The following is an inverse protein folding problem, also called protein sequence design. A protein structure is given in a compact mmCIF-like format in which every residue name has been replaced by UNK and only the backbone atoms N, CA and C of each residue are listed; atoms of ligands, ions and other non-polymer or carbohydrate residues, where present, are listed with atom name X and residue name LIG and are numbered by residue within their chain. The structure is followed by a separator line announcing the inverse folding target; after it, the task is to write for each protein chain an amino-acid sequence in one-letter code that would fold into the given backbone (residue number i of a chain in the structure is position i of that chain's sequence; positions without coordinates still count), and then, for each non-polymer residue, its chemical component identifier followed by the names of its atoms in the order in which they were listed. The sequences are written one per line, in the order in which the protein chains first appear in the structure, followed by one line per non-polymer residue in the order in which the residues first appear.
data_IF_099027338219
#
_entry.id   IF_099027338219
#
_cell.length_a   1.000
_cell.length_b   1.000
_cell.length_c   1.000
_cell.angle_alpha   90.00
_cell.angle_beta   90.00
_cell.angle_gamma   90.00
#
_symmetry.space_group_name_H-M   'P 1'
#
loop_
_entity.id
_entity.type
_entity.pdbx_description
1 polymer ?
#
# COMPACT_ATOMS: atom_id res chain seq x y z
N UNK A 1 3.65 37.73 4.79
CA UNK A 1 5.07 37.38 4.11
C UNK A 1 5.01 37.72 2.59
N UNK A 2 5.85 38.50 2.15
CA UNK A 2 5.77 39.51 1.05
C UNK A 2 5.41 38.92 -0.54
N UNK A 3 5.27 38.80 -1.27
CA UNK A 3 4.86 38.36 -3.01
C UNK A 3 6.68 38.16 -3.28
N UNK A 4 7.10 38.82 -3.08
CA UNK A 4 8.71 37.94 -3.41
C UNK A 4 9.41 37.67 -2.53
N UNK A 5 9.13 37.12 -1.21
CA UNK A 5 9.98 36.22 -0.44
C UNK A 5 9.00 34.88 -1.15
N UNK A 6 7.90 34.57 -1.43
CA UNK A 6 7.20 33.89 -2.02
C UNK A 6 8.00 33.31 -3.26
N UNK A 7 8.40 33.91 -3.89
CA UNK A 7 8.52 33.95 -5.01
C UNK A 7 10.15 32.97 -5.16
N UNK A 8 11.12 34.03 -4.00
CA UNK A 8 12.37 33.42 -3.61
C UNK A 8 12.35 32.35 -3.11
N UNK A 9 11.22 31.49 -2.31
CA UNK A 9 11.39 30.23 -1.62
C UNK A 9 10.90 29.61 -3.25
N UNK A 10 10.20 29.61 -4.01
CA UNK A 10 9.31 28.17 -5.07
C UNK A 10 10.64 28.33 -6.00
N UNK A 11 11.65 29.02 -6.08
CA UNK A 11 12.82 29.88 -7.01
C UNK A 11 14.21 28.58 -6.59
N UNK A 12 14.19 29.02 -5.37
CA UNK A 12 15.45 28.06 -4.41
C UNK A 12 15.04 26.99 -4.39
N UNK A 13 13.49 26.46 -4.19
CA UNK A 13 13.17 25.09 -4.03
C UNK A 13 13.30 24.33 -5.21
N UNK A 14 12.88 24.58 -6.04
CA UNK A 14 12.90 24.30 -7.89
C UNK A 14 14.76 24.20 -7.97
N UNK A 15 15.23 25.25 -7.72
CA UNK A 15 16.89 25.22 -8.14
C UNK A 15 17.65 23.75 -7.14
N UNK A 16 17.37 23.92 -5.74
CA UNK A 16 17.64 22.84 -5.24
C UNK A 16 17.25 21.11 -4.97
N UNK A 17 16.04 20.97 -5.86
CA UNK A 17 15.57 19.75 -7.04
C UNK A 17 15.89 19.84 -7.88
N UNK A 18 16.12 20.47 -8.68
CA UNK A 18 17.05 20.21 -9.90
C UNK A 18 18.33 19.68 -9.64
N UNK A 19 19.10 20.59 -8.76
CA UNK A 19 20.69 20.10 -8.02
C UNK A 19 20.37 18.79 -7.40
N UNK A 20 19.66 18.21 -7.11
CA UNK A 20 19.68 17.21 -6.24
C UNK A 20 19.46 15.86 -7.41
N UNK A 21 18.54 15.81 -8.45
CA UNK A 21 18.67 14.68 -9.62
C UNK A 21 19.76 14.97 -9.96
N UNK A 22 20.08 15.95 -10.29
CA UNK A 22 21.56 16.21 -11.60
C UNK A 22 23.18 15.47 -10.33
N UNK A 23 22.95 15.94 -9.08
CA UNK A 23 23.74 14.99 -8.27
C UNK A 23 23.88 13.83 -7.80
N UNK A 24 22.63 13.20 -8.49
CA UNK A 24 22.48 12.08 -7.98
C UNK A 24 22.96 10.43 -8.95
N UNK A 25 23.15 11.29 -10.67
CA UNK A 25 24.01 11.03 -11.44
C UNK A 25 24.85 11.10 -11.81
N UNK A 26 25.56 12.18 -11.10
CA UNK A 26 27.26 12.67 -10.88
C UNK A 26 28.15 12.08 -9.95
N UNK A 27 27.34 11.72 -8.76
CA UNK A 27 28.19 11.66 -7.44
C UNK A 27 28.52 10.18 -7.54
N UNK A 28 29.45 9.66 -7.80
CA UNK A 28 30.02 8.13 -6.82
C UNK A 28 29.82 7.88 -5.41
N UNK A 29 29.25 8.87 -5.01
CA UNK A 29 28.77 8.85 -3.19
C UNK A 29 28.07 8.81 -2.71
N UNK A 30 27.18 7.31 -2.29
CA UNK A 30 25.86 7.24 -2.20
C UNK A 30 25.55 8.09 -1.16
N UNK A 31 25.83 8.65 -0.50
CA UNK A 31 25.16 9.20 0.94
C UNK A 31 24.80 10.45 0.93
N UNK A 32 25.37 11.32 -0.11
CA UNK A 32 25.43 12.82 -0.35
C UNK A 32 24.20 13.28 -0.54
N UNK A 33 24.07 11.85 -1.92
CA UNK A 33 22.24 12.66 -3.06
C UNK A 33 21.17 12.14 -2.23
N UNK A 34 20.83 11.30 -0.96
CA UNK A 34 20.05 10.65 -0.18
C UNK A 34 19.37 11.66 0.40
N UNK A 35 20.46 12.97 1.00
CA UNK A 35 20.20 13.85 2.37
C UNK A 35 19.73 14.88 0.96
N UNK A 36 20.07 15.35 0.08
CA UNK A 36 19.53 16.53 -0.66
C UNK A 36 18.10 15.92 -1.33
N UNK A 37 18.01 14.58 -1.81
CA UNK A 37 16.45 14.31 -1.85
C UNK A 37 15.69 14.43 -0.97
N UNK A 38 15.66 14.23 0.20
CA UNK A 38 15.05 13.91 1.79
C UNK A 38 15.27 15.85 1.81
N UNK A 39 16.11 16.78 1.63
CA UNK A 39 16.30 17.81 1.82
C UNK A 39 15.11 18.65 0.65
N UNK A 40 15.10 18.55 -0.38
CA UNK A 40 14.26 18.76 -1.77
C UNK A 40 12.62 18.59 -1.37
N UNK A 41 12.28 17.07 -0.63
CA UNK A 41 10.69 16.91 -0.57
C UNK A 41 10.33 17.44 0.54
N UNK A 42 11.37 17.93 1.64
CA UNK A 42 10.92 18.83 2.53
C UNK A 42 10.89 20.26 2.96
N UNK A 43 11.41 20.61 2.01
CA UNK A 43 11.15 21.92 0.99
C UNK A 43 10.03 22.19 0.25
N UNK A 44 9.87 21.42 -0.80
CA UNK A 44 8.62 21.14 -1.29
C UNK A 44 7.24 20.91 -0.85
N UNK A 45 7.34 19.94 0.60
CA UNK A 45 6.17 20.13 1.60
C UNK A 45 6.10 21.32 1.70
N UNK A 46 6.96 21.95 2.62
CA UNK A 46 6.50 23.29 3.36
C UNK A 46 6.32 24.53 1.95
N UNK A 47 6.77 24.49 0.86
CA UNK A 47 5.93 25.03 -0.40
C UNK A 47 4.86 25.14 -0.56
N UNK A 48 4.41 23.79 -0.36
CA UNK A 48 2.84 23.24 -0.61
C UNK A 48 2.14 23.72 0.01
N UNK A 49 2.25 23.41 1.06
CA UNK A 49 1.89 23.87 2.28
C UNK A 49 1.63 25.27 2.60
N UNK A 50 2.55 25.79 2.44
CA UNK A 50 2.82 27.35 2.43
C UNK A 50 2.15 28.28 0.77
N UNK A 51 1.50 27.20 0.04
CA UNK A 51 0.50 27.34 -0.90
C UNK A 51 -1.22 27.80 -0.21
N UNK A 52 -1.31 26.86 0.25
CA UNK A 52 -2.57 26.43 0.71
C UNK A 52 -3.53 27.33 1.86
N UNK A 53 -2.73 28.29 1.89
CA UNK A 53 -3.12 29.79 2.92
C UNK A 53 -3.90 31.23 2.06
N UNK A 54 -4.58 30.52 1.54
CA UNK A 54 -5.02 32.05 1.08
C UNK A 54 -6.61 31.81 1.22
N UNK A 55 -7.49 32.50 2.05
CA UNK A 55 -9.00 32.16 3.21
C UNK A 55 -9.42 31.00 2.94
N UNK A 56 -10.00 30.87 4.22
CA UNK A 56 -10.91 31.45 5.06
C UNK A 56 -9.96 31.94 6.69
N UNK A 57 -10.81 32.97 6.98
CA UNK A 57 -10.70 33.16 8.33
C UNK A 57 -11.85 33.08 9.31
N UNK A 58 -11.59 32.28 10.28
CA UNK A 58 -12.36 32.36 11.42
C UNK A 58 -11.20 32.06 12.92
N UNK A 59 -11.08 33.06 13.32
CA UNK A 59 -10.26 33.04 14.87
C UNK A 59 -9.48 32.39 15.74
N UNK A 60 -8.20 32.30 15.36
CA UNK A 60 -7.10 32.32 16.36
C UNK A 60 -6.67 30.30 16.94
N UNK A 61 -8.14 29.30 16.42
CA UNK A 61 -7.38 28.23 16.71
C UNK A 61 -6.88 27.22 15.62
N UNK A 62 -6.87 27.35 14.06
CA UNK A 62 -6.32 26.59 13.38
C UNK A 62 -4.77 26.37 13.09
N UNK A 63 -4.25 27.76 13.45
CA UNK A 63 -2.54 27.54 13.27
C UNK A 63 -2.01 26.79 14.08
N UNK A 64 -2.20 26.07 15.54
CA UNK A 64 -1.60 25.58 16.01
C UNK A 64 -1.73 24.27 15.39
N UNK A 65 -2.41 23.93 14.14
CA UNK A 65 -2.97 21.86 14.38
C UNK A 65 -2.11 21.85 12.79
N UNK A 66 -2.06 22.75 12.27
CA UNK A 66 -0.96 22.72 11.07
C UNK A 66 0.44 22.51 11.14
N UNK A 67 1.12 23.53 12.39
CA UNK A 67 2.98 23.05 13.02
C UNK A 67 2.95 21.61 13.30
N UNK A 68 1.60 20.85 14.37
CA UNK A 68 1.80 20.01 14.55
C UNK A 68 2.10 18.66 13.47
N UNK A 69 1.03 18.65 12.39
CA UNK A 69 0.36 18.13 11.67
C UNK A 69 1.87 18.30 10.72
N UNK A 70 2.33 19.50 10.10
CA UNK A 70 3.45 18.95 9.42
C UNK A 70 4.76 18.25 9.92
N UNK A 71 4.29 18.46 11.67
CA UNK A 71 5.58 17.63 12.34
C UNK A 71 5.41 16.38 12.29
N UNK A 72 3.70 15.65 12.75
CA UNK A 72 3.13 14.51 12.66
C UNK A 72 3.76 14.06 11.06
N UNK A 73 3.19 14.53 9.74
CA UNK A 73 3.65 14.01 8.63
C UNK A 73 4.54 13.61 8.70
N UNK A 74 5.74 14.81 8.43
CA UNK A 74 7.22 14.76 8.66
C UNK A 74 7.94 13.36 9.43
N UNK A 75 7.20 13.44 10.97
CA UNK A 75 7.30 12.08 11.29
C UNK A 75 7.29 11.08 11.00
N UNK A 76 6.03 10.55 10.66
CA UNK A 76 5.39 9.51 9.81
C UNK A 76 6.41 9.19 8.71
N UNK A 77 6.60 10.47 7.77
CA UNK A 77 7.52 10.07 6.77
C UNK A 77 8.97 9.64 6.53
N UNK A 78 9.50 10.06 7.73
CA UNK A 78 10.64 9.67 8.47
C UNK A 78 10.80 8.27 8.80
N UNK A 79 10.12 7.67 9.17
CA UNK A 79 9.82 5.92 9.14
C UNK A 79 9.22 5.47 8.60
N UNK A 80 8.58 5.56 7.09
CA UNK A 80 8.59 5.10 6.20
C UNK A 80 9.52 4.65 5.66
N UNK A 81 9.81 3.45 4.44
CA UNK A 81 10.93 2.98 4.35
C UNK A 81 10.42 3.57 2.84
N UNK A 82 11.80 4.31 2.05
CA UNK A 82 11.90 5.18 0.42
C UNK A 82 10.84 4.36 -0.35
N UNK A 83 10.60 3.42 -0.80
CA UNK A 83 9.74 2.80 -1.27
C UNK A 83 8.17 3.28 -1.14
N UNK A 84 7.61 3.51 0.12
CA UNK A 84 6.42 3.80 0.63
C UNK A 84 6.48 5.31 0.48
N UNK A 85 7.27 5.79 1.07
CA UNK A 85 7.18 7.83 0.78
C UNK A 85 6.99 7.84 -0.42
N UNK A 86 7.68 7.42 -1.63
CA UNK A 86 6.94 7.35 -3.31
C UNK A 86 5.58 7.37 -3.36
N UNK A 87 4.91 5.94 -2.92
CA UNK A 87 3.61 5.31 -2.88
C UNK A 87 2.98 7.00 -2.50
N UNK A 88 3.10 6.82 -0.55
CA UNK A 88 2.61 7.88 -0.71
C UNK A 88 2.36 9.61 -1.49
N UNK A 89 3.21 10.02 -2.08
CA UNK A 89 3.22 10.91 -2.68
C UNK A 89 2.65 10.57 -4.28
N UNK A 90 2.90 9.48 -4.35
CA UNK A 90 1.85 8.90 -5.71
C UNK A 90 0.48 8.74 -5.79
N UNK A 91 -0.30 8.43 -4.57
CA UNK A 91 -1.31 8.79 -3.67
C UNK A 91 -1.98 10.11 -4.01
N UNK A 92 -1.06 11.18 -3.16
CA UNK A 92 -1.19 12.23 -3.20
C UNK A 92 -1.11 13.15 -4.28
N UNK A 93 -0.75 12.76 -5.00
CA UNK A 93 -0.58 13.10 -6.62
C UNK A 93 -1.92 13.03 -7.78
N UNK A 94 -2.39 11.34 -7.15
CA UNK A 94 -3.95 11.00 -8.16
C UNK A 94 -4.64 11.90 -7.51
N UNK A 95 -4.79 12.27 -6.04
CA UNK A 95 -5.94 12.11 -5.34
C UNK A 95 -6.41 14.13 -5.43
N UNK A 96 -5.95 14.60 -6.40
CA UNK A 96 -5.50 16.34 -6.69
C UNK A 96 -7.14 16.72 -7.36
N UNK A 97 -7.96 16.60 -6.54
CA UNK A 97 -9.58 17.07 -6.68
C UNK A 97 -9.95 17.62 -5.52
N UNK A 98 -10.30 19.23 -5.37
CA UNK A 98 -10.82 20.01 -4.53
C UNK A 98 -11.36 19.85 -3.39
N UNK A 99 -11.03 20.84 -2.46
CA UNK A 99 -11.57 21.49 -0.85
C UNK A 99 -11.79 20.17 0.04
N UNK A 100 -11.99 18.45 -0.13
CA UNK A 100 -11.83 17.52 0.52
C UNK A 100 -10.23 16.89 0.92
N UNK A 101 -9.33 17.23 0.42
CA UNK A 101 -8.65 16.61 0.35
C UNK A 101 -7.70 16.31 1.60
N UNK A 102 -7.85 16.92 2.85
CA UNK A 102 -7.62 16.81 3.87
C UNK A 102 -8.41 15.40 4.42
N UNK A 103 -8.89 15.20 4.09
CA UNK A 103 -9.74 13.90 5.15
C UNK A 103 -9.43 12.63 4.29
N UNK A 104 -8.87 12.70 2.60
CA UNK A 104 -8.68 11.99 1.67
C UNK A 104 -6.56 11.57 1.82
N UNK A 105 -6.02 12.29 2.62
CA UNK A 105 -4.93 12.59 2.91
C UNK A 105 -4.25 11.73 4.03
N UNK A 106 -5.41 11.26 4.97
CA UNK A 106 -4.95 10.91 6.14
C UNK A 106 -5.87 9.35 6.29
N UNK A 107 -6.71 9.23 5.45
CA UNK A 107 -7.22 7.73 4.77
C UNK A 107 -6.11 7.29 4.17
N UNK A 108 -5.57 7.86 3.25
CA UNK A 108 -4.43 7.15 2.19
C UNK A 108 -3.12 6.72 3.21
N UNK A 109 -2.58 7.63 4.21
CA UNK A 109 -1.82 7.31 5.07
C UNK A 109 -2.43 6.40 6.28
N UNK A 110 -3.59 6.49 6.68
CA UNK A 110 -4.28 5.38 7.87
C UNK A 110 -3.74 4.05 6.91
N UNK A 111 -4.24 3.90 5.56
CA UNK A 111 -4.66 3.06 4.82
C UNK A 111 -2.94 2.57 4.37
N UNK A 112 -1.58 3.17 4.34
CA UNK A 112 -0.40 2.85 4.13
C UNK A 112 0.31 2.06 4.96
N UNK A 113 0.04 2.82 6.15
CA UNK A 113 0.43 2.32 8.03
C UNK A 113 -0.26 0.85 7.77
N UNK A 114 -1.49 0.53 7.73
CA UNK A 114 -2.52 -0.64 7.80
C UNK A 114 -1.48 -1.94 7.14
N UNK A 115 -1.34 -1.48 5.91
CA UNK A 115 -0.06 -2.18 4.87
C UNK A 115 0.56 -2.74 5.27
N UNK A 116 1.81 -1.89 5.80
CA UNK A 116 3.24 -1.73 6.16
C UNK A 116 3.20 -3.06 7.55
N UNK A 117 1.77 -2.50 8.32
CA UNK A 117 1.56 -3.13 9.73
C UNK A 117 1.36 -4.48 9.53
N UNK A 118 0.19 -5.28 8.11
CA UNK A 118 0.19 -6.54 7.99
C UNK A 118 1.41 -6.80 7.47
N UNK A 119 2.17 -6.31 6.64
CA UNK A 119 3.76 -7.28 5.99
C UNK A 119 4.55 -7.06 7.26
N UNK A 120 4.99 -6.24 8.37
CA UNK A 120 5.80 -6.64 9.04
C UNK A 120 5.70 -7.57 10.62
N UNK A 121 3.91 -7.47 10.41
CA UNK A 121 3.53 -8.69 11.25
C UNK A 121 3.17 -10.02 10.62
N UNK A 122 3.50 -9.96 9.43
CA UNK A 122 3.24 -11.29 8.40
C UNK A 122 4.80 -12.10 8.57
N UNK A 123 5.99 -11.45 8.58
CA UNK A 123 7.55 -11.44 8.28
C UNK A 123 7.49 -11.62 9.83
N UNK A 124 6.93 -11.38 10.73
CA UNK A 124 7.35 -11.71 12.28
C UNK A 124 6.61 -12.80 12.40
N UNK A 125 5.36 -13.54 12.00
CA UNK A 125 4.74 -14.73 12.15
C UNK A 125 4.76 -16.01 11.16
N UNK A 126 6.04 -15.56 10.55
CA UNK A 126 6.78 -16.79 9.94
C UNK A 126 7.59 -17.88 11.04
N UNK A 127 7.27 -19.08 10.35
CA UNK A 127 8.22 -20.47 11.04
C UNK A 127 9.04 -20.52 10.01
N UNK A 128 10.03 -21.24 11.09
CA UNK A 128 11.12 -22.00 9.91
C UNK A 128 10.95 -22.92 8.82
N UNK A 129 11.71 -22.24 7.99
CA UNK A 129 11.64 -22.85 6.16
C UNK A 129 10.44 -22.17 5.40
N UNK A 130 8.99 -20.96 6.43
CA UNK A 130 8.70 -20.36 5.51
C UNK A 130 9.12 -19.26 4.88
N UNK A 131 8.90 -18.66 3.87
CA UNK A 131 9.43 -17.51 2.76
C UNK A 131 7.88 -16.64 2.50
N UNK A 132 8.14 -15.29 2.74
CA UNK A 132 7.65 -14.20 1.93
C UNK A 132 8.04 -13.83 0.90
N UNK A 133 6.88 -13.74 -0.15
CA UNK A 133 6.96 -13.74 -1.42
C UNK A 133 6.58 -12.17 -1.68
N UNK A 134 7.10 -11.06 -1.60
CA UNK A 134 6.45 -9.45 -1.54
C UNK A 134 6.18 -9.26 -3.32
N UNK A 135 4.70 -9.52 -3.02
CA UNK A 135 4.16 -8.69 -4.71
C UNK A 135 4.67 -7.34 -5.13
N UNK A 136 4.66 -7.24 -6.43
CA UNK A 136 4.82 -5.64 -6.62
C UNK A 136 4.28 -4.97 -6.32
N UNK A 137 4.78 -3.30 -5.86
CA UNK A 137 3.58 -2.33 -5.21
C UNK A 137 3.17 -2.00 -6.86
N UNK A 138 1.72 -1.72 -6.41
CA UNK A 138 1.09 -0.74 -7.53
C UNK A 138 0.41 -1.65 -8.21
N UNK A 139 0.04 -3.23 -7.62
CA UNK A 139 -0.83 -3.65 -8.82
C UNK A 139 -2.46 -3.70 -8.17
N UNK A 140 -3.60 -4.17 -9.16
CA UNK A 140 -4.40 -3.61 -8.96
C UNK A 140 -5.28 -4.61 -7.83
N UNK A 141 -6.77 -4.53 -8.09
CA UNK A 141 -7.76 -5.34 -6.78
C UNK A 141 -7.60 -6.90 -7.35
N UNK A 142 -7.46 -7.07 -5.93
CA UNK A 142 -7.60 -8.60 -6.43
C UNK A 142 -6.26 -9.50 -6.14
N UNK A 143 -5.21 -8.61 -6.00
CA UNK A 143 -4.12 -8.90 -6.14
C UNK A 143 -3.48 -9.28 -4.15
N UNK A 144 -2.83 -10.33 -3.23
CA UNK A 144 -2.11 -10.59 -2.62
C UNK A 144 -0.99 -8.74 -1.98
N UNK A 145 -1.33 -9.01 -0.87
CA UNK A 145 -0.18 -7.65 -0.35
C UNK A 145 1.28 -8.50 -0.38
N UNK A 146 1.54 -9.27 -0.04
CA UNK A 146 1.88 -10.81 -0.08
C UNK A 146 1.56 -11.59 -0.15
N UNK A 147 2.82 -13.11 -0.39
CA UNK A 147 2.48 -14.19 -0.37
C UNK A 147 3.45 -15.23 0.46
N UNK A 148 2.21 -15.87 1.63
CA UNK A 148 3.29 -16.93 2.59
C UNK A 148 3.46 -18.24 1.83
N UNK A 149 4.62 -18.89 1.30
CA UNK A 149 5.50 -19.83 0.68
C UNK A 149 5.58 -21.05 1.84
N UNK A 150 4.99 -21.92 2.17
CA UNK A 150 5.48 -22.72 2.93
C UNK A 150 6.52 -24.06 2.22
N UNK A 151 6.92 -24.39 3.34
CA UNK A 151 8.08 -25.55 2.93
C UNK A 151 7.18 -26.62 2.58
N UNK A 152 6.32 -26.92 2.60
CA UNK A 152 5.00 -28.15 1.61
C UNK A 152 4.73 -27.66 0.59
N UNK A 153 4.91 -26.38 -0.14
CA UNK A 153 4.47 -25.82 -1.21
C UNK A 153 3.42 -25.14 -1.29
N UNK A 154 2.94 -25.07 -0.32
CA UNK A 154 1.27 -24.04 0.22
C UNK A 154 1.72 -22.65 0.03
N UNK A 155 0.76 -21.74 -0.89
CA UNK A 155 1.38 -20.30 -0.96
C UNK A 155 0.22 -19.75 -0.73
N UNK A 156 -0.39 -19.17 0.65
CA UNK A 156 -1.20 -18.39 1.07
C UNK A 156 -1.19 -16.57 1.26
N UNK A 157 -2.41 -16.39 -0.03
CA UNK A 157 -2.08 -14.59 -0.21
C UNK A 157 -2.73 -14.02 1.10
N UNK A 158 -2.26 -12.87 1.35
CA UNK A 158 -2.49 -11.82 2.27
C UNK A 158 -2.89 -10.64 1.50
N UNK A 159 -3.98 -10.00 1.94
CA UNK A 159 -4.59 -9.18 1.64
C UNK A 159 -5.12 -8.17 2.91
N UNK A 160 -4.25 -6.99 2.60
CA UNK A 160 -5.28 -5.74 3.48
C UNK A 160 -6.39 -5.10 3.04
N UNK A 161 -7.42 -5.61 3.50
CA UNK A 161 -8.95 -5.12 3.17
C UNK A 161 -9.18 -3.44 3.82
N UNK A 162 -9.23 -2.51 2.85
CA UNK A 162 -9.31 -1.48 3.56
C UNK A 162 -10.59 -0.85 2.89
N UNK A 163 -11.59 -0.65 3.49
CA UNK A 163 -12.37 0.60 2.83
C UNK A 163 -12.55 1.71 3.02
N UNK A 164 -12.78 2.92 1.99
CA UNK A 164 -12.13 4.50 2.69
C UNK A 164 -13.89 4.68 3.01
N UNK A 165 -15.07 4.26 2.54
CA UNK A 165 -16.03 4.19 3.02
C UNK A 165 -16.33 4.15 4.62
N UNK A 166 -17.09 5.10 5.47
CA UNK A 166 -17.45 4.70 6.70
C UNK A 166 -18.44 3.84 7.02
N UNK A 167 -19.36 3.39 5.73
CA UNK A 167 -19.82 1.75 5.52
C UNK A 167 -18.98 0.81 6.09
N UNK A 168 -17.75 0.61 5.85
CA UNK A 168 -16.77 -0.44 5.41
C UNK A 168 -17.03 -1.56 4.39
N UNK A 169 -18.27 -0.99 3.50
CA UNK A 169 -18.05 -2.30 2.50
C UNK A 169 -17.49 -1.48 1.00
N UNK A 170 -16.94 -2.81 0.30
CA UNK A 170 -16.75 -2.27 -0.77
C UNK A 170 -17.33 -2.49 -2.17
N UNK A 171 -17.40 -2.09 -3.49
CA UNK A 171 -18.28 -2.09 -4.33
C UNK A 171 -18.38 -3.51 -4.88
N UNK A 172 -19.23 -3.70 -5.57
CA UNK A 172 -19.32 -5.41 -6.37
C UNK A 172 -18.81 -5.27 -7.55
N UNK A 173 -18.46 -4.34 -8.17
CA UNK A 173 -17.39 -4.26 -9.25
C UNK A 173 -16.38 -4.38 -8.73
N UNK A 174 -15.90 -4.41 -7.53
CA UNK A 174 -14.66 -4.65 -6.94
C UNK A 174 -14.73 -6.47 -6.49
N UNK A 175 -15.58 -6.70 -5.84
CA UNK A 175 -15.99 -7.86 -5.41
C UNK A 175 -15.56 -8.53 -6.89
N UNK A 176 -16.37 -8.29 -8.01
CA UNK A 176 -16.16 -8.91 -9.23
C UNK A 176 -14.50 -9.26 -9.60
N UNK A 177 -14.24 -8.00 -9.70
CA UNK A 177 -12.96 -7.76 -10.00
C UNK A 177 -11.59 -9.01 -9.11
N UNK A 178 -12.07 -8.72 -8.49
CA UNK A 178 -11.27 -9.52 -7.02
C UNK A 178 -11.60 -11.03 -7.19
N UNK A 179 -13.08 -11.20 -7.87
CA UNK A 179 -12.82 -12.92 -8.13
C UNK A 179 -12.30 -13.22 -9.02
N UNK A 180 -12.76 -12.26 -10.08
CA UNK A 180 -12.15 -12.50 -11.37
C UNK A 180 -10.27 -12.97 -11.45
N UNK A 181 -9.05 -12.05 -10.35
CA UNK A 181 -8.45 -12.09 -10.58
C UNK A 181 -7.50 -13.15 -9.58
N UNK A 182 -8.20 -13.14 -8.26
CA UNK A 182 -8.04 -14.41 -7.26
C UNK A 182 -6.84 -15.19 -7.78
N UNK A 183 -8.16 -16.18 -8.83
CA UNK A 183 -7.40 -17.76 -9.11
C UNK A 183 -6.29 -17.29 -9.76
N UNK A 184 -5.53 -16.36 -10.52
CA UNK A 184 -4.84 -16.02 -11.56
C UNK A 184 -3.13 -15.97 -10.29
N UNK A 185 -3.91 -15.57 -9.54
CA UNK A 185 -2.82 -15.15 -8.13
C UNK A 185 -1.73 -16.45 -7.73
N UNK A 186 -2.41 -17.77 -8.23
CA UNK A 186 -1.25 -18.93 -7.38
C UNK A 186 -1.63 -19.26 -6.21
N UNK A 187 -2.28 -18.80 -5.69
CA UNK A 187 -2.49 -18.81 -3.96
C UNK A 187 -3.65 -20.18 -4.09
N UNK A 188 -3.07 -20.72 -2.75
CA UNK A 188 -3.79 -22.27 -2.18
C UNK A 188 -5.08 -21.49 -1.13
N UNK A 189 -4.67 -20.49 -0.49
CA UNK A 189 -5.30 -20.24 0.58
C UNK A 189 -5.31 -18.64 0.91
N UNK A 190 -6.74 -18.16 1.33
CA UNK A 190 -6.32 -16.84 1.49
C UNK A 190 -7.10 -16.05 3.00
N UNK A 191 -5.93 -14.92 3.38
CA UNK A 191 -5.84 -14.37 4.55
C UNK A 191 -7.04 -12.89 4.44
N UNK A 192 -7.81 -12.37 4.21
CA UNK A 192 -8.91 -11.26 4.51
C UNK A 192 -7.83 -10.89 5.72
N UNK A 193 -7.36 -9.44 5.78
CA UNK A 193 -7.18 -8.51 7.35
C UNK A 193 -7.69 -7.22 6.64
N UNK A 194 -8.75 -7.16 8.02
CA UNK A 194 -9.10 -5.44 7.90
C UNK A 194 -8.90 -5.07 9.28
N UNK A 195 -8.77 -3.75 9.44
CA UNK A 195 -8.73 -2.94 10.54
C UNK A 195 -10.24 -1.99 10.97
N UNK A 196 -11.27 -2.35 9.64
CA UNK A 196 -12.15 -1.01 10.18
C UNK A 196 -13.54 -2.37 10.51
N UNK A 197 -14.09 -2.18 11.27
CA UNK A 197 -15.55 -2.85 11.76
C UNK A 197 -15.96 -3.45 10.99
N UNK A 198 -15.77 -4.80 9.91
CA UNK A 198 -16.43 -5.25 9.15
C UNK A 198 -17.99 -5.42 9.52
N UNK A 199 -19.70 -4.78 8.87
CA UNK A 199 -20.92 -5.45 9.39
C UNK A 199 -20.79 -6.74 8.69
N UNK A 200 -19.94 -7.36 8.54
CA UNK A 200 -20.64 -9.09 7.93
C UNK A 200 -19.69 -8.97 6.29
N UNK A 201 -19.63 -7.95 5.69
CA UNK A 201 -19.20 -7.23 4.80
C UNK A 201 -18.05 -8.55 3.78
N UNK A 202 -17.32 -8.93 4.56
CA UNK A 202 -15.30 -9.72 4.32
C UNK A 202 -16.27 -10.91 4.48
N UNK A 203 -16.98 -11.57 5.84
CA UNK A 203 -18.17 -12.66 5.92
C UNK A 203 -18.70 -13.36 4.47
N UNK A 204 -19.41 -12.08 4.09
CA UNK A 204 -19.87 -12.46 2.88
C UNK A 204 -19.22 -12.72 1.61
N UNK A 205 -17.87 -11.65 1.44
CA UNK A 205 -16.95 -12.10 0.53
C UNK A 205 -15.95 -13.11 0.33
N UNK A 206 -15.73 -13.51 1.83
CA UNK A 206 -15.15 -15.33 2.26
C UNK A 206 -15.97 -16.46 1.75
N UNK A 207 -16.83 -16.20 1.66
CA UNK A 207 -18.28 -17.07 1.68
C UNK A 207 -18.49 -17.26 0.09
N UNK A 208 -18.70 -16.27 -0.49
CA UNK A 208 -18.24 -15.94 -2.06
C UNK A 208 -17.04 -16.64 -2.46
N UNK A 209 -15.64 -15.93 -2.30
CA UNK A 209 -14.36 -16.80 -2.66
C UNK A 209 -14.48 -18.42 -2.45
N UNK A 210 -15.09 -18.63 -1.03
CA UNK A 210 -15.03 -20.64 -1.07
C UNK A 210 -15.99 -21.24 -1.76
N UNK A 211 -17.17 -20.68 -2.25
CA UNK A 211 -17.99 -20.99 -3.32
C UNK A 211 -17.25 -21.16 -4.54
N UNK A 212 -17.01 -20.07 -5.26
CA UNK A 212 -17.05 -19.57 -6.72
C UNK A 212 -15.25 -19.95 -6.90
N UNK A 213 -14.25 -20.07 -6.10
CA UNK A 213 -12.84 -20.59 -6.15
C UNK A 213 -12.33 -21.91 -5.36
N UNK A 214 -13.15 -22.45 -4.56
CA UNK A 214 -12.83 -23.44 -3.46
C UNK A 214 -11.55 -23.23 -2.80
N UNK A 215 -11.60 -22.23 -2.76
CA UNK A 215 -9.95 -21.47 -1.62
C UNK A 215 -10.33 -21.61 0.23
N UNK A 216 -9.49 -22.26 0.37
CA UNK A 216 -9.89 -21.73 2.15
C UNK A 216 -9.56 -20.41 2.43
N UNK A 217 -10.70 -19.50 2.97
CA UNK A 217 -10.31 -18.68 3.49
C UNK A 217 -10.35 -17.82 5.23
N UNK A 218 -9.72 -17.27 5.27
CA UNK A 218 -9.63 -16.56 6.59
C UNK A 218 -9.83 -15.16 6.82
N UNK A 219 -10.57 -14.70 7.86
CA UNK A 219 -10.91 -13.10 8.49
C UNK A 219 -9.84 -12.74 9.64
N UNK A 220 -9.31 -11.99 9.33
CA UNK A 220 -8.65 -11.62 10.76
C UNK A 220 -8.64 -9.69 10.79
N UNK A 221 -9.47 -9.87 12.01
CA UNK A 221 -9.84 -8.45 12.36
C UNK A 221 -8.84 -7.52 13.41
N UNK A 222 -8.15 -6.42 13.16
CA UNK A 222 -7.01 -5.94 14.05
C UNK A 222 -8.35 -4.66 14.27
N UNK A 223 -7.73 -4.00 15.36
CA UNK A 223 -7.72 -2.78 16.19
C UNK A 223 -7.02 -1.55 14.72
N UNK A 224 -7.63 -0.51 14.79
CA UNK A 224 -7.21 0.85 13.55
C UNK A 224 -5.57 0.91 14.09
N UNK A 225 -5.86 1.24 15.97
CA UNK A 225 -4.60 1.46 16.45
C UNK A 225 -3.88 0.43 17.63
N UNK A 226 -4.75 -0.83 17.71
CA UNK A 226 -4.00 -1.47 18.76
C UNK A 226 -2.80 -2.42 18.53
N UNK A 227 -2.32 -3.10 19.11
CA UNK A 227 -1.27 -4.22 18.82
C UNK A 227 -1.49 -5.40 17.69
N UNK A 228 -0.78 -5.40 17.10
CA UNK A 228 -0.60 -6.37 15.84
C UNK A 228 -1.09 -7.72 16.57
N UNK A 229 -1.90 -8.90 15.91
CA UNK A 229 -2.04 -10.01 16.24
C UNK A 229 -1.13 -10.56 15.54
N UNK A 230 -0.57 -11.81 16.10
CA UNK A 230 0.49 -13.04 15.22
C UNK A 230 -0.86 -13.16 14.23
N UNK A 231 -0.57 -13.69 13.02
CA UNK A 231 -0.92 -14.79 11.96
C UNK A 231 -1.08 -15.84 12.47
N UNK A 232 0.46 -16.58 12.48
CA UNK A 232 0.39 -17.83 12.65
C UNK A 232 -0.64 -18.78 13.03
N UNK A 233 -1.64 -18.36 14.09
CA UNK A 233 -2.88 -19.68 14.34
C UNK A 233 -3.84 -19.33 12.62
N UNK A 234 -3.78 -18.52 11.91
CA UNK A 234 -4.74 -18.09 10.57
C UNK A 234 -4.24 -18.74 9.80
N UNK A 235 -2.50 -19.05 9.38
CA UNK A 235 -1.87 -19.44 8.38
C UNK A 235 -1.50 -21.34 8.94
N UNK A 236 -1.48 -21.21 9.85
CA UNK A 236 -1.50 -22.85 10.60
C UNK A 236 -2.77 -23.44 10.05
N UNK A 237 -4.58 -22.90 10.47
CA UNK A 237 -5.23 -23.35 10.30
C UNK A 237 -5.83 -23.54 8.71
N UNK A 238 -5.33 -22.82 7.75
CA UNK A 238 -5.53 -22.93 6.24
C UNK A 238 -4.38 -23.46 5.69
N UNK A 239 -3.07 -24.09 6.58
CA UNK A 239 -2.61 -24.92 5.65
C UNK A 239 -3.39 -26.21 6.40
N UNK A 240 -3.68 -26.30 7.09
CA UNK A 240 -4.02 -27.42 7.32
C UNK A 240 -5.50 -27.85 7.14
N UNK A 241 -6.48 -26.52 6.25
CA UNK A 241 -7.68 -27.04 5.48
C UNK A 241 -6.77 -27.40 4.54
N UNK A 242 -5.96 -26.55 3.98
CA UNK A 242 -5.85 -26.66 2.27
C UNK A 242 -5.03 -28.56 2.01
N UNK A 243 -4.14 -28.68 3.52
CA UNK A 243 -3.93 -30.33 3.24
C UNK A 243 -5.00 -31.16 3.28
N UNK A 244 -6.04 -30.93 4.20
CA UNK A 244 -7.14 -32.01 4.08
C UNK A 244 -7.70 -32.25 2.96
N UNK A 245 -7.88 -30.59 1.76
CA UNK A 245 -8.19 -30.77 1.28
C UNK A 245 -8.21 -31.58 -0.13
N UNK A 246 -6.83 -32.28 0.09
CA UNK A 246 -6.41 -33.38 -0.52
C UNK A 246 -6.67 -33.13 -2.39
N UNK A 247 -6.77 -31.92 -2.88
CA UNK A 247 -7.10 -31.70 -4.21
C UNK A 247 -5.47 -31.72 -4.85
N UNK A 248 -4.72 -32.44 -5.78
CA UNK A 248 -3.02 -31.67 -6.35
C UNK A 248 -3.82 -30.35 -6.45
N UNK A 249 -2.65 -29.76 -5.82
CA UNK A 249 -2.86 -28.18 -6.03
C UNK A 249 -3.34 -27.45 -7.63
N UNK A 250 -3.91 -26.60 -8.21
CA UNK A 250 -4.41 -26.61 -9.06
C UNK A 250 -3.09 -25.73 -9.81
N UNK A 251 -2.97 -26.85 -11.02
CA UNK A 251 -1.94 -26.59 -11.70
C UNK A 251 -1.88 -25.66 -12.62
N UNK A 252 -1.07 -24.11 -11.96
CA UNK A 252 -1.26 -23.03 -12.57
C UNK A 252 -0.28 -23.31 -13.86
N UNK A 253 -1.54 -22.98 -14.84
CA UNK A 253 -0.63 -23.68 -16.30
C UNK A 253 0.10 -22.65 -16.37
N UNK A 254 1.63 -23.31 -16.83
CA UNK A 254 3.06 -22.61 -16.70
C UNK A 254 2.65 -21.23 -17.74
N UNK A 255 3.02 -19.82 -16.91
CA UNK A 255 2.96 -19.14 -17.73
C UNK A 255 3.55 -18.68 -19.33
N UNK A 256 2.70 -19.21 -20.33
CA UNK A 256 2.29 -19.16 -21.36
C UNK A 256 3.18 -18.28 -22.18
N UNK A 257 4.88 -18.65 -22.20
CA UNK A 257 5.49 -18.45 -22.65
C UNK A 257 5.30 -17.56 -23.80
N UNK A 258 4.77 -16.23 -24.21
CA UNK A 258 4.77 -15.55 -24.85
C UNK A 258 5.21 -15.73 -26.27
N UNK A 259 4.50 -16.55 -27.47
CA UNK A 259 4.84 -16.57 -28.56
C UNK A 259 5.91 -15.50 -29.08
N UNK A 260 7.22 -15.31 -28.49
CA UNK A 260 8.11 -14.22 -29.62
C UNK A 260 7.40 -14.39 -30.75
N UNK A 261 6.86 -13.33 -31.19
CA UNK A 261 6.39 -13.70 -32.55
C UNK A 261 7.44 -12.95 -33.69
N UNK A 262 8.10 -13.89 -34.07
CA UNK A 262 9.06 -13.72 -35.40
C UNK A 262 8.60 -12.74 -36.19
N UNK A 263 9.77 -11.62 -36.03
CA UNK A 263 9.66 -10.45 -36.93
C UNK A 263 9.30 -10.95 -38.48
N UNK A 264 8.22 -10.20 -39.07
CA UNK A 264 7.85 -10.66 -40.60
C UNK A 264 9.50 -10.38 -41.08
N UNK A 265 9.95 -11.19 -42.07
CA UNK A 265 10.82 -10.92 -42.73
C UNK A 265 10.16 -10.62 -43.89
N UNK A 266 10.81 -8.99 -44.62
CA UNK A 266 10.27 -8.52 -45.76
C UNK A 266 11.51 -9.05 -46.77
N UNK A 267 11.03 -9.78 -47.95
CA UNK A 267 11.39 -10.11 -48.93
C UNK A 267 11.16 -9.07 -50.30
#
# INVERSE_FOLDING_TARGET
MNKWQRLGATLIGLALAAGGVVSVFLGKSGAGSVALVLGGVTFLIIAVIGLSLHRVRIRDVELYFGVRRARQVGAMAGRLPPGDAARLVQMLTETNDGDDQRDRLLVLADWLLFEIRVRDTTIASLADGERVIPHPVGIGTGEPLLKVLRPDGTRIGIFAMFSPTDTGRLTEAFDDEFLDVLPRTGTDAVILITCVRDEGYLAALSDRIRRETGLPTAIDEWRPRGESRSLRPSIERLSEAVRAGGGDPPQVPPPSRGRLSTPPQSG
#
